data_IF_174549888662
#
_entry.id   IF_174549888662
#
_cell.length_a   1.000
_cell.length_b   1.000
_cell.length_c   1.000
_cell.angle_alpha   90.00
_cell.angle_beta   90.00
_cell.angle_gamma   90.00
#
_symmetry.space_group_name_H-M   'P 1'
#
loop_
_entity.id
_entity.type
_entity.pdbx_description
1 polymer ?
#
# COMPACT_ATOMS: atom_id res chain seq x y z
N UNK A 1 -19.01 8.33 -4.71
CA UNK A 1 -18.22 8.15 -3.65
C UNK A 1 -17.97 7.14 -2.85
N UNK A 2 -16.81 7.11 -2.45
CA UNK A 2 -16.43 5.92 -1.35
C UNK A 2 -15.97 7.14 -0.38
N UNK A 3 -16.54 6.90 0.75
CA UNK A 3 -16.56 7.53 2.13
C UNK A 3 -15.35 7.23 2.84
N UNK A 4 -14.34 7.82 3.20
CA UNK A 4 -12.88 7.46 4.04
C UNK A 4 -13.74 7.78 5.62
N UNK A 5 -13.20 6.68 6.12
CA UNK A 5 -13.89 6.37 8.06
C UNK A 5 -12.69 5.80 8.50
N UNK A 6 -12.70 6.66 10.04
CA UNK A 6 -11.66 6.17 10.80
C UNK A 6 -11.66 4.25 11.21
N UNK A 7 -10.78 3.96 11.20
CA UNK A 7 -10.60 2.54 11.97
C UNK A 7 -11.75 1.74 13.04
N UNK A 8 -12.66 1.26 13.36
CA UNK A 8 -13.64 0.39 14.05
C UNK A 8 -12.60 0.18 15.37
N UNK A 9 -13.15 0.68 16.49
CA UNK A 9 -12.44 0.17 17.56
C UNK A 9 -12.10 -1.64 17.46
N UNK A 10 -10.89 -1.61 17.91
CA UNK A 10 -10.42 -2.72 17.61
C UNK A 10 -9.90 -3.21 19.23
N UNK A 11 -9.59 -4.39 19.42
CA UNK A 11 -10.09 -4.90 21.16
C UNK A 11 -8.60 -5.66 20.85
N UNK A 12 -7.65 -5.80 19.87
CA UNK A 12 -6.82 -6.81 19.50
C UNK A 12 -5.36 -5.48 19.54
N UNK A 13 -4.23 -6.08 20.30
CA UNK A 13 -3.22 -5.72 20.25
C UNK A 13 -2.23 -5.40 19.63
N UNK A 14 -2.52 -5.96 18.18
CA UNK A 14 -2.20 -6.38 16.98
C UNK A 14 -3.08 -6.01 15.90
N UNK A 15 -2.81 -5.26 15.09
CA UNK A 15 -3.46 -5.58 13.34
C UNK A 15 -4.79 -4.98 13.61
N UNK A 16 -5.86 -4.41 12.13
CA UNK A 16 -6.66 -4.02 12.30
C UNK A 16 -7.64 -4.99 11.34
N UNK A 17 -8.47 -5.10 11.44
CA UNK A 17 -9.44 -5.60 10.34
C UNK A 17 -9.76 -5.10 8.88
N UNK A 18 -9.71 -5.53 8.11
CA UNK A 18 -9.89 -4.64 7.03
C UNK A 18 -11.61 -5.35 6.19
N UNK A 19 -12.07 -4.76 5.32
CA UNK A 19 -13.44 -5.31 4.88
C UNK A 19 -12.79 -6.02 3.04
N UNK A 20 -13.77 -6.64 3.06
CA UNK A 20 -13.71 -7.33 1.51
C UNK A 20 -14.01 -6.31 0.39
N UNK A 21 -13.39 -6.06 -0.14
CA UNK A 21 -13.30 -5.17 -1.69
C UNK A 21 -15.10 -5.21 -2.22
N UNK A 22 -15.42 -6.52 -2.37
CA UNK A 22 -17.06 -5.92 -2.76
C UNK A 22 -17.89 -5.16 -1.50
N UNK A 23 -17.42 -5.49 -0.07
CA UNK A 23 -18.06 -4.66 1.22
C UNK A 23 -17.67 -3.14 1.20
N UNK A 24 -16.71 -2.57 0.56
CA UNK A 24 -16.31 -1.25 0.44
C UNK A 24 -17.52 -0.86 -1.23
N UNK A 25 -17.00 -1.67 -1.84
CA UNK A 25 -17.94 -1.28 -3.07
C UNK A 25 -19.36 -0.59 -2.79
N UNK A 26 -20.22 -2.18 -2.14
CA UNK A 26 -21.02 -1.64 -1.57
C UNK A 26 -21.51 -0.68 -0.40
N UNK A 27 -20.60 -0.95 0.55
CA UNK A 27 -21.14 0.49 1.49
C UNK A 27 -20.66 1.53 0.98
N UNK A 28 -19.82 1.57 0.37
CA UNK A 28 -19.47 3.14 -0.43
C UNK A 28 -18.66 3.22 1.11
N UNK A 29 -17.86 2.89 2.17
CA UNK A 29 -16.96 3.46 3.08
C UNK A 29 -15.73 2.24 3.38
N UNK A 30 -14.76 3.16 3.95
CA UNK A 30 -13.48 2.84 4.17
C UNK A 30 -12.45 3.05 4.37
N UNK A 31 -11.32 2.50 5.23
CA UNK A 31 -10.23 2.81 6.21
C UNK A 31 -9.09 3.37 5.05
N UNK A 32 -8.25 3.69 5.63
CA UNK A 32 -6.76 3.89 4.54
C UNK A 32 -6.36 2.42 4.11
N UNK A 33 -6.27 1.17 4.99
CA UNK A 33 -6.05 0.00 4.89
C UNK A 33 -6.78 -0.92 3.82
N UNK A 34 -8.17 -0.60 4.43
CA UNK A 34 -9.18 -1.21 2.94
C UNK A 34 -9.04 -0.80 2.05
N UNK A 35 -8.93 0.66 1.21
CA UNK A 35 -9.14 1.69 0.20
C UNK A 35 -7.14 1.69 -0.32
N UNK A 36 -6.28 1.54 0.33
CA UNK A 36 -4.90 0.74 -0.14
C UNK A 36 -5.09 -0.73 -0.67
N UNK A 37 -6.05 -1.10 -0.30
CA UNK A 37 -6.12 -2.99 -0.73
C UNK A 37 -6.95 -3.22 -1.97
N UNK A 38 -7.84 -2.18 -1.51
CA UNK A 38 -9.09 -2.32 -2.76
C UNK A 38 -8.12 -2.18 -4.32
N UNK A 39 -7.51 -0.18 -3.74
CA UNK A 39 -6.49 -0.02 -5.26
C UNK A 39 -5.53 -1.43 -5.51
N UNK A 40 -4.92 -1.13 -4.45
CA UNK A 40 -3.70 -2.58 -5.11
C UNK A 40 -4.44 -3.70 -6.04
N UNK A 41 -5.69 -4.27 -5.65
CA UNK A 41 -6.32 -5.43 -6.44
C UNK A 41 -6.90 -5.11 -7.65
N UNK A 42 -7.16 -3.73 -8.14
CA UNK A 42 -7.37 -3.44 -9.26
C UNK A 42 -5.95 -2.83 -10.07
N UNK A 43 -4.74 -2.56 -9.78
CA UNK A 43 -3.32 -2.60 -10.20
C UNK A 43 -2.85 -4.01 -10.49
N UNK A 44 -2.59 -4.58 -9.47
CA UNK A 44 -2.51 -6.20 -10.24
C UNK A 44 -3.69 -6.48 -11.13
N UNK A 45 -4.94 -6.14 -11.00
CA UNK A 45 -6.00 -6.97 -12.05
C UNK A 45 -5.42 -6.18 -13.62
N UNK A 46 -4.76 -5.28 -13.67
CA UNK A 46 -3.88 -4.38 -15.23
C UNK A 46 -2.69 -4.79 -15.21
N UNK A 47 -2.09 -5.93 -14.48
CA UNK A 47 -0.94 -6.31 -14.50
C UNK A 47 0.13 -5.51 -14.31
N UNK A 48 -0.49 -3.93 -13.21
CA UNK A 48 0.82 -3.62 -12.39
C UNK A 48 1.28 -4.13 -11.22
N UNK A 49 2.46 -3.68 -10.60
CA UNK A 49 2.91 -4.44 -9.69
C UNK A 49 2.66 -3.56 -8.58
N UNK A 50 1.88 -3.60 -7.54
CA UNK A 50 1.32 -2.74 -6.42
C UNK A 50 1.84 -2.96 -5.07
N UNK A 51 2.29 -2.11 -4.74
CA UNK A 51 3.59 -1.89 -3.43
C UNK A 51 2.71 -1.41 -2.13
N UNK A 52 2.25 -1.92 -1.42
CA UNK A 52 1.57 -1.83 -0.22
C UNK A 52 2.25 -1.06 0.81
N UNK A 53 2.60 -0.08 1.03
CA UNK A 53 3.43 1.02 2.33
C UNK A 53 2.61 0.79 3.68
N UNK A 54 3.39 0.61 4.41
CA UNK A 54 2.42 0.64 6.11
C UNK A 54 3.22 1.26 6.66
N UNK A 55 2.70 2.56 6.97
CA UNK A 55 3.40 3.03 7.99
C UNK A 55 2.64 2.86 9.78
N UNK A 56 3.20 3.66 10.96
CA UNK A 56 2.54 3.98 11.79
C UNK A 56 1.17 4.27 12.00
N UNK A 57 -0.21 3.96 11.78
CA UNK A 57 -1.57 4.46 11.76
C UNK A 57 -1.80 5.01 10.30
N UNK A 58 -1.03 4.30 9.09
CA UNK A 58 -1.49 4.55 7.85
C UNK A 58 -1.09 3.73 6.57
N UNK A 59 -1.59 3.68 5.67
CA UNK A 59 -1.30 2.74 4.51
C UNK A 59 -0.92 3.84 3.66
N UNK A 60 0.13 3.76 2.51
CA UNK A 60 -0.04 4.02 0.88
C UNK A 60 -0.14 2.93 -0.18
N UNK A 61 -0.85 3.42 -1.13
CA UNK A 61 -0.38 2.56 -2.41
C UNK A 61 0.60 3.08 -3.48
N UNK A 62 1.40 2.67 -3.70
CA UNK A 62 2.42 2.64 -5.28
C UNK A 62 2.24 1.58 -5.50
N UNK A 63 2.92 1.25 -6.84
CA UNK A 63 3.43 0.39 -8.21
C UNK A 63 4.48 0.65 -8.80
N UNK A 64 4.84 -0.10 -8.94
CA UNK A 64 6.50 -0.19 -9.93
C UNK A 64 6.06 0.00 -12.01
N UNK A 65 6.43 1.06 -12.42
CA UNK A 65 6.56 1.32 -13.42
C UNK A 65 7.38 0.95 -14.57
N UNK A 66 8.71 0.65 -14.27
CA UNK A 66 9.81 0.22 -14.99
C UNK A 66 10.28 -0.77 -14.47
N UNK A 67 10.70 -1.87 -15.06
CA UNK A 67 11.84 -3.14 -14.15
C UNK A 67 13.18 -2.29 -14.85
N UNK A 68 13.81 -1.10 -14.32
CA UNK A 68 14.77 -0.55 -14.06
C UNK A 68 15.38 -0.91 -12.69
N UNK A 69 16.18 -2.01 -13.14
CA UNK A 69 17.02 -2.36 -11.64
C UNK A 69 18.46 -1.44 -12.02
N UNK A 70 18.89 -0.90 -11.33
CA UNK A 70 20.31 -0.56 -11.01
C UNK A 70 21.17 -0.99 -11.94
N UNK A 71 21.48 -1.47 -12.89
CA UNK A 71 22.86 -2.26 -13.47
C UNK A 71 23.85 -2.19 -12.79
N UNK A 72 24.60 -1.19 -12.20
CA UNK A 72 25.55 -0.76 -11.44
C UNK A 72 25.37 -1.30 -10.18
N UNK A 73 26.26 -1.84 -9.64
CA UNK A 73 26.29 -2.03 -8.23
C UNK A 73 26.75 -1.08 -7.54
N UNK A 74 26.48 -0.43 -6.36
CA UNK A 74 26.82 1.12 -6.26
C UNK A 74 27.86 0.92 -5.07
N UNK A 75 29.08 0.49 -5.85
CA UNK A 75 30.47 0.56 -5.44
C UNK A 75 30.58 1.80 -4.61
N UNK A 76 30.67 1.44 -3.23
CA UNK A 76 31.28 2.90 -2.48
C UNK A 76 32.52 3.14 -2.50
N UNK A 77 33.03 3.94 -3.32
CA UNK A 77 33.97 4.11 -3.52
C UNK A 77 34.84 4.78 -2.36
N UNK A 78 35.35 4.44 -1.12
CA UNK A 78 36.02 5.16 -0.35
C UNK A 78 37.00 6.05 -0.44
N UNK A 79 37.11 6.36 -1.46
CA UNK A 79 38.90 7.42 -2.05
C UNK A 79 38.14 8.77 -2.13
N UNK A 80 36.87 8.84 -1.90
CA UNK A 80 36.05 10.05 -2.04
C UNK A 80 35.57 10.47 -1.15
N UNK A 81 35.60 10.32 0.01
CA UNK A 81 35.66 10.77 1.55
C UNK A 81 36.70 11.22 2.02
N UNK A 82 37.76 11.93 1.41
CA UNK A 82 39.37 12.39 1.39
C UNK A 82 39.05 13.85 0.93
#
# INVERSE_FOLDING_TARGET
>A
MITYIGPPASFVEGGQRIRLSSEVLEKKMGTCLDLTLLFASCLEAVSLHPLVILIKGHSFLGFWQEEEFFQDTVEYDLSSLT
#
